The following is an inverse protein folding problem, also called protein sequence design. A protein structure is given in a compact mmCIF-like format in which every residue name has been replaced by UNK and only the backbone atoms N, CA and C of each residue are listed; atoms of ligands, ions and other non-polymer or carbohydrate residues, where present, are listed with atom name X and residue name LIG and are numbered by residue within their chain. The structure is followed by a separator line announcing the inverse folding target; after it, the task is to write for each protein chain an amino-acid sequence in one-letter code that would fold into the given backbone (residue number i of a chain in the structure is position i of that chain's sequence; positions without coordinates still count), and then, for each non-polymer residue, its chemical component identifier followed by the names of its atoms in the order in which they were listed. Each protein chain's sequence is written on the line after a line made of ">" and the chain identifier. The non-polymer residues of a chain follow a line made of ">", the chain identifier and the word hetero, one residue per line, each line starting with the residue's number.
data_IF_698782980911
#
_entry.id   IF_698782980911
#
_cell.length_a   1.000
_cell.length_b   1.000
_cell.length_c   1.000
_cell.angle_alpha   90.00
_cell.angle_beta   90.00
_cell.angle_gamma   90.00
#
_symmetry.space_group_name_H-M   'P 1'
#
loop_
_entity.id
_entity.type
_entity.pdbx_description
1 polymer ?
#
# COMPACT_ATOMS: atom_id res chain seq x y z
N UNK A 1 -18.80 17.46 -7.59
CA UNK A 1 -18.91 16.24 -6.60
C UNK A 1 -17.79 16.73 -5.28
N UNK A 2 -17.92 16.12 -4.47
CA UNK A 2 -17.19 16.35 -3.24
C UNK A 2 -15.62 15.61 -3.44
N UNK A 3 -14.86 16.28 -3.37
CA UNK A 3 -13.54 15.57 -2.81
C UNK A 3 -12.33 16.06 -2.05
N UNK A 4 -11.43 15.34 -1.59
CA UNK A 4 -10.23 15.65 -1.33
C UNK A 4 -8.99 15.84 -2.62
N UNK A 5 -8.45 16.96 -2.27
CA UNK A 5 -7.27 17.37 -2.67
C UNK A 5 -6.64 18.40 -2.97
N UNK A 6 -5.76 18.95 -3.34
CA UNK A 6 -4.56 20.02 -3.05
C UNK A 6 -4.27 20.65 -4.22
N UNK A 7 -3.95 22.23 -4.12
CA UNK A 7 -3.89 23.02 -4.91
C UNK A 7 -2.45 23.64 -4.85
N UNK A 8 -1.64 23.59 -4.04
CA UNK A 8 -0.43 23.72 -3.85
C UNK A 8 0.23 22.64 -2.98
N UNK A 9 1.42 22.22 -2.82
CA UNK A 9 2.49 21.56 -1.63
C UNK A 9 2.71 21.98 -1.06
N UNK A 10 3.12 21.26 0.28
CA UNK A 10 4.10 21.73 1.40
C UNK A 10 4.69 20.88 1.78
N UNK A 11 6.21 21.15 1.87
CA UNK A 11 7.17 20.26 2.12
C UNK A 11 7.14 20.04 3.46
N UNK A 12 6.99 21.41 4.67
CA UNK A 12 7.28 20.81 5.84
C UNK A 12 6.13 20.84 6.74
N UNK A 13 4.67 21.55 6.28
CA UNK A 13 3.36 21.41 6.79
C UNK A 13 2.36 20.50 6.04
N UNK A 14 2.53 19.16 5.24
CA UNK A 14 1.65 18.90 4.47
C UNK A 14 0.00 19.04 4.48
N UNK A 15 -0.21 18.94 5.75
CA UNK A 15 -2.11 19.27 6.29
C UNK A 15 -2.41 20.38 5.65
N UNK A 16 -1.69 21.58 5.55
CA UNK A 16 -1.85 22.79 5.38
C UNK A 16 -2.19 23.05 3.58
N UNK A 17 -2.14 21.71 2.48
CA UNK A 17 -1.89 21.96 2.07
C UNK A 17 -3.30 21.29 1.15
N UNK A 18 -3.90 20.05 2.13
CA UNK A 18 -5.02 19.61 2.27
C UNK A 18 -6.35 20.48 2.17
N UNK A 19 -7.14 20.21 0.85
CA UNK A 19 -8.56 21.14 0.93
C UNK A 19 -9.34 19.73 0.99
N UNK A 20 -10.64 19.74 1.20
CA UNK A 20 -12.30 19.05 0.89
C UNK A 20 -13.23 20.11 0.63
N UNK A 21 -14.09 19.78 -0.31
CA UNK A 21 -14.57 20.38 -1.36
C UNK A 21 -15.11 20.46 -2.62
N UNK A 22 -15.51 21.30 -3.41
CA UNK A 22 -16.74 20.71 -4.55
C UNK A 22 -15.50 20.85 -5.78
N UNK A 23 -15.49 19.94 -6.44
CA UNK A 23 -14.71 19.76 -7.21
C UNK A 23 -15.69 19.59 -8.75
N UNK A 24 -15.46 19.63 -10.18
CA UNK A 24 -16.34 19.48 -11.22
C UNK A 24 -16.17 18.11 -11.34
N UNK A 25 -17.33 17.46 -11.67
CA UNK A 25 -17.02 16.06 -12.00
C UNK A 25 -15.80 15.74 -13.38
N UNK A 26 -15.85 14.79 -13.55
CA UNK A 26 -14.60 14.25 -14.36
C UNK A 26 -15.33 13.95 -15.86
N UNK A 27 -14.89 14.20 -16.81
CA UNK A 27 -15.03 13.87 -17.98
C UNK A 27 -14.59 12.45 -18.40
N UNK A 28 -15.18 11.79 -19.44
CA UNK A 28 -15.20 10.43 -19.45
C UNK A 28 -14.42 10.24 -20.97
N UNK A 29 -13.00 9.46 -20.95
CA UNK A 29 -12.56 9.40 -22.49
C UNK A 29 -12.89 8.37 -22.85
N UNK A 30 -12.27 8.29 -24.28
CA UNK A 30 -13.02 7.18 -25.17
C UNK A 30 -12.76 5.54 -24.24
N UNK A 31 -12.94 4.63 -24.12
CA UNK A 31 -12.00 3.66 -23.79
C UNK A 31 -11.58 4.03 -21.88
N UNK A 32 -12.20 4.88 -21.79
CA UNK A 32 -12.30 5.26 -20.27
C UNK A 32 -13.34 4.21 -19.45
N UNK A 33 -13.31 4.58 -17.92
CA UNK A 33 -14.98 4.07 -17.13
C UNK A 33 -15.08 4.83 -15.85
N UNK A 34 -16.28 5.58 -15.78
CA UNK A 34 -16.27 6.08 -14.48
C UNK A 34 -16.93 5.44 -13.03
N UNK A 35 -16.48 5.50 -11.95
CA UNK A 35 -16.68 4.86 -11.01
C UNK A 35 -17.20 5.57 -9.95
N UNK A 36 -18.16 5.24 -9.47
CA UNK A 36 -19.37 5.89 -8.67
C UNK A 36 -18.18 5.25 -7.23
N UNK A 37 -17.89 5.77 -6.21
CA UNK A 37 -16.79 5.59 -5.29
C UNK A 37 -18.27 5.16 -4.16
N UNK A 38 -17.70 4.43 -3.30
CA UNK A 38 -18.46 3.43 -2.34
C UNK A 38 -17.72 3.88 -1.13
N UNK A 39 -15.96 2.95 -1.22
CA UNK A 39 -15.14 3.91 0.07
C UNK A 39 -13.78 4.46 -0.97
N UNK A 40 -13.20 5.02 -0.40
CA UNK A 40 -11.91 4.75 -0.68
C UNK A 40 -10.74 4.82 0.09
N UNK A 41 -9.65 4.54 -0.03
CA UNK A 41 -8.47 4.38 1.34
C UNK A 41 -7.02 5.04 1.88
N UNK A 42 -6.47 5.43 2.32
CA UNK A 42 -5.75 6.66 2.55
C UNK A 42 -4.51 5.62 2.91
N UNK A 43 -3.40 6.46 2.05
CA UNK A 43 -2.28 5.93 2.05
C UNK A 43 -0.75 6.63 2.54
N UNK A 44 0.55 6.62 3.07
CA UNK A 44 1.24 7.39 2.88
C UNK A 44 1.77 7.88 1.53
N UNK A 45 1.26 7.89 0.24
CA UNK A 45 1.50 8.06 -1.04
C UNK A 45 0.68 9.37 -0.85
N UNK A 46 -0.37 9.39 -0.37
CA UNK A 46 -1.30 10.50 -0.47
C UNK A 46 -0.24 11.81 0.48
N UNK A 47 0.16 11.78 1.84
CA UNK A 47 1.13 12.28 2.68
C UNK A 47 2.09 12.90 2.00
N UNK A 48 2.74 11.82 0.64
CA UNK A 48 3.68 12.43 -0.14
C UNK A 48 3.56 13.39 -1.16
N UNK A 49 2.45 12.89 -1.71
CA UNK A 49 1.63 14.29 -2.77
C UNK A 49 1.17 15.32 -2.39
N UNK A 50 0.62 15.46 -0.95
CA UNK A 50 0.76 16.70 -0.22
C UNK A 50 2.13 17.56 0.12
N UNK A 51 3.54 16.96 0.04
CA UNK A 51 4.59 17.40 -0.09
C UNK A 51 4.93 17.30 -1.16
N UNK A 52 4.42 17.31 -2.16
CA UNK A 52 4.73 17.56 -4.15
C UNK A 52 6.03 16.59 -4.12
N UNK A 53 6.13 15.01 -3.38
CA UNK A 53 6.64 14.10 -3.78
C UNK A 53 6.26 13.63 -4.73
N UNK A 54 6.44 13.36 -5.77
CA UNK A 54 5.55 12.75 -7.30
C UNK A 54 4.29 13.65 -7.75
N UNK A 55 4.16 14.58 -7.53
CA UNK A 55 3.53 15.50 -7.63
C UNK A 55 3.52 16.60 -7.99
N UNK A 56 4.37 17.37 -9.31
CA UNK A 56 4.68 17.96 -9.40
C UNK A 56 3.62 19.54 -9.91
N UNK A 57 3.79 20.84 -9.68
CA UNK A 57 3.17 21.71 -10.00
C UNK A 57 2.27 22.09 -10.94
N UNK A 58 2.74 21.56 -12.09
CA UNK A 58 2.11 22.21 -13.60
C UNK A 58 0.99 20.98 -13.50
N UNK A 59 0.70 19.67 -12.59
CA UNK A 59 -0.62 18.88 -12.41
C UNK A 59 -1.61 19.01 -11.44
N UNK A 60 -1.36 20.50 -10.57
CA UNK A 60 -2.16 20.86 -9.47
C UNK A 60 -2.98 21.74 -10.41
N UNK A 61 -4.67 21.66 -9.57
CA UNK A 61 -5.23 20.78 -8.71
C UNK A 61 -5.44 19.70 -9.33
N UNK A 62 -5.10 18.77 -8.18
CA UNK A 62 -4.63 17.21 -7.85
C UNK A 62 -5.88 16.43 -6.84
N UNK A 63 -7.11 16.10 -7.13
CA UNK A 63 -7.88 14.84 -6.59
C UNK A 63 -6.69 13.99 -6.02
N UNK A 64 -6.78 13.60 -4.48
CA UNK A 64 -5.96 12.26 -3.95
C UNK A 64 -6.42 11.10 -3.94
N UNK A 65 -5.55 10.54 -3.43
CA UNK A 65 -6.37 8.48 -3.16
C UNK A 65 -5.88 7.87 -4.62
N UNK A 66 -5.25 6.60 -3.93
CA UNK A 66 -5.12 5.56 -4.86
C UNK A 66 -5.97 4.75 -4.55
N UNK A 67 -6.30 4.09 -3.72
CA UNK A 67 -7.45 3.31 -3.19
C UNK A 67 -9.26 3.48 -3.31
N UNK A 68 -9.69 2.88 -3.85
CA UNK A 68 -11.20 2.81 -4.10
C UNK A 68 -11.74 1.50 -4.87
N UNK A 69 -12.75 1.99 -4.45
CA UNK A 69 -14.22 0.62 -4.90
C UNK A 69 -15.13 1.08 -5.20
N UNK A 70 -16.17 0.87 -5.59
CA UNK A 70 -17.38 1.02 -6.16
C UNK A 70 -18.10 0.49 -7.38
N UNK A 71 -18.94 1.56 -7.51
CA UNK A 71 -20.26 1.60 -9.28
C UNK A 71 -19.55 1.52 -10.49
N UNK A 72 -18.96 0.53 -11.68
CA UNK A 72 -19.17 1.33 -12.71
C UNK A 72 -20.22 1.62 -13.54
N UNK A 73 -20.10 2.63 -14.36
CA UNK A 73 -21.64 2.65 -15.14
C UNK A 73 -22.71 2.05 -15.24
N UNK A 74 -22.13 0.56 -15.67
CA UNK A 74 -22.98 -0.72 -15.58
C UNK A 74 -23.63 -1.25 -14.36
N UNK A 75 -23.08 -0.48 -13.70
CA UNK A 75 -23.84 -1.06 -11.65
C UNK A 75 -22.86 -2.09 -11.45
N UNK A 76 -21.87 -3.03 -11.82
CA UNK A 76 -20.86 -3.86 -11.33
C UNK A 76 -20.31 -2.82 -10.57
N UNK A 77 -20.14 -4.19 -9.65
CA UNK A 77 -19.46 -3.96 -8.28
C UNK A 77 -17.93 -4.15 -8.92
N UNK A 78 -17.05 -3.00 -8.56
CA UNK A 78 -15.59 -3.12 -9.25
C UNK A 78 -14.39 -2.40 -7.96
N UNK A 79 -13.17 -2.61 -8.11
CA UNK A 79 -11.94 -2.47 -7.37
C UNK A 79 -11.05 -1.61 -8.44
N UNK A 80 -10.46 -0.38 -8.31
CA UNK A 80 -9.95 0.46 -9.08
C UNK A 80 -8.50 0.15 -8.91
N UNK A 81 -7.86 -0.58 -9.65
CA UNK A 81 -6.54 -0.52 -10.04
C UNK A 81 -5.58 0.74 -10.33
N UNK A 82 -4.85 1.15 -9.46
CA UNK A 82 -4.54 2.73 -9.61
C UNK A 82 -3.26 2.49 -10.55
N UNK A 83 -2.50 1.61 -10.94
CA UNK A 83 -1.09 2.41 -11.94
C UNK A 83 -1.82 1.75 -13.25
N UNK A 84 -1.73 2.92 -14.36
CA UNK A 84 -2.15 3.00 -15.69
C UNK A 84 -0.86 2.70 -16.71
N UNK A 85 -1.09 1.87 -17.24
CA UNK A 85 0.54 1.67 -18.12
C UNK A 85 -0.07 2.30 -19.29
N UNK A 86 1.09 2.71 -20.22
CA UNK A 86 0.67 3.33 -21.39
C UNK A 86 -0.04 2.33 -22.36
N UNK A 87 -0.55 3.44 -23.56
CA UNK A 87 -1.02 2.59 -24.51
C UNK A 87 -0.32 1.80 -25.43
N UNK A 88 -0.65 0.61 -25.43
CA UNK A 88 -0.33 -0.82 -26.10
C UNK A 88 0.90 -1.70 -24.95
N UNK A 89 0.78 -1.39 -24.18
CA UNK A 89 1.85 -1.51 -23.09
C UNK A 89 1.43 -3.46 -22.80
N UNK A 90 2.34 -4.30 -22.86
CA UNK A 90 1.88 -5.72 -22.39
C UNK A 90 2.89 -6.30 -21.28
N UNK A 91 2.28 -7.24 -20.40
CA UNK A 91 2.96 -7.43 -19.20
C UNK A 91 2.91 -6.66 -18.09
N UNK A 92 4.10 -6.59 -17.42
CA UNK A 92 4.13 -5.69 -15.95
C UNK A 92 3.81 -4.41 -15.52
N UNK A 93 2.77 -3.78 -15.29
CA UNK A 93 2.36 -2.58 -15.23
C UNK A 93 3.15 -1.51 -15.04
N UNK A 94 3.75 -2.19 -13.57
CA UNK A 94 4.73 -2.13 -12.82
C UNK A 94 6.17 -1.17 -13.30
N UNK A 95 6.21 -2.43 -14.55
CA UNK A 95 7.74 -2.00 -15.20
C UNK A 95 7.47 -1.33 -16.34
N UNK A 96 6.16 -0.30 -16.78
CA UNK A 96 5.95 0.38 -17.66
C UNK A 96 6.71 1.87 -17.69
N UNK A 97 7.85 2.09 -18.13
CA UNK A 97 8.77 2.82 -17.77
C UNK A 97 8.29 4.81 -18.20
N UNK A 98 6.54 4.19 -19.04
CA UNK A 98 5.50 5.62 -19.02
C UNK A 98 4.25 5.49 -18.29
N UNK A 99 4.10 4.59 -17.22
CA UNK A 99 2.87 4.37 -16.20
C UNK A 99 3.02 5.58 -15.71
N UNK A 100 1.79 5.33 -15.45
CA UNK A 100 1.15 7.01 -14.97
C UNK A 100 0.40 6.21 -13.28
N UNK A 101 0.60 7.02 -12.54
CA UNK A 101 -0.40 6.80 -11.08
C UNK A 101 -1.55 7.44 -10.95
N UNK A 102 -3.13 7.29 -10.50
CA UNK A 102 -4.13 7.78 -9.62
C UNK A 102 -3.05 9.00 -8.51
N UNK A 103 -3.55 10.31 -8.59
CA UNK A 103 -3.09 10.87 -7.40
C UNK A 103 -1.79 11.76 -8.03
N UNK A 104 -1.33 11.16 -9.11
CA UNK A 104 0.00 11.51 -9.57
C UNK A 104 -0.12 12.36 -11.16
N UNK A 105 -0.94 11.62 -11.72
CA UNK A 105 -0.76 12.15 -13.41
C UNK A 105 -2.63 12.30 -13.36
N UNK A 106 -3.45 11.38 -13.28
CA UNK A 106 -4.39 11.39 -13.31
C UNK A 106 -5.37 11.48 -12.01
N UNK A 107 -6.67 12.33 -11.84
CA UNK A 107 -7.55 12.39 -10.75
C UNK A 107 -7.65 11.22 -9.43
N UNK A 108 -7.36 11.45 -8.19
CA UNK A 108 -7.08 10.09 -7.54
C UNK A 108 -9.02 9.75 -7.08
N UNK A 109 -8.90 8.79 -6.19
CA UNK A 109 -9.98 8.45 -5.56
C UNK A 109 -10.70 8.92 -4.01
N UNK A 110 -10.13 9.92 -3.73
CA UNK A 110 -10.45 10.60 -2.71
C UNK A 110 -11.99 11.60 -2.96
N UNK A 111 -12.79 11.58 -4.01
CA UNK A 111 -13.80 11.96 -4.35
C UNK A 111 -15.03 10.75 -4.31
N UNK A 112 -16.12 11.31 -4.47
CA UNK A 112 -17.79 10.34 -5.17
C UNK A 112 -16.83 10.04 -6.11
N UNK A 113 -16.28 10.05 -7.30
CA UNK A 113 -16.09 9.69 -8.75
C UNK A 113 -14.89 9.59 -9.07
N UNK A 114 -14.54 8.61 -9.99
CA UNK A 114 -12.97 8.61 -10.35
C UNK A 114 -13.51 8.17 -11.78
N UNK A 115 -12.48 8.18 -12.91
CA UNK A 115 -12.38 8.16 -14.55
C UNK A 115 -11.22 7.07 -14.32
N UNK A 116 -11.26 5.72 -14.98
CA UNK A 116 -9.88 5.00 -15.15
C UNK A 116 -10.17 4.33 -16.64
N UNK A 117 -8.81 3.83 -17.16
CA UNK A 117 -9.29 3.09 -18.17
C UNK A 117 -9.96 1.86 -17.87
N UNK A 118 -11.00 1.10 -18.54
CA UNK A 118 -11.98 0.05 -18.49
C UNK A 118 -10.83 -1.02 -18.60
N UNK A 119 -9.55 -1.15 -18.47
CA UNK A 119 -8.35 -2.56 -18.25
C UNK A 119 -8.19 -2.17 -16.87
N UNK A 120 -8.48 -1.15 -15.69
CA UNK A 120 -8.20 -0.80 -14.54
C UNK A 120 -9.14 -0.92 -13.95
N UNK A 121 -10.65 -1.93 -13.85
CA UNK A 121 -11.60 -2.50 -13.17
C UNK A 121 -11.18 -3.90 -12.88
N UNK A 122 -11.09 -4.02 -11.69
CA UNK A 122 -10.96 -5.44 -11.13
C UNK A 122 -12.48 -5.72 -10.18
N UNK A 123 -13.26 -6.90 -10.79
CA UNK A 123 -14.73 -7.18 -10.23
C UNK A 123 -14.09 -7.29 -8.52
N UNK A 124 -14.98 -6.80 -8.08
CA UNK A 124 -15.08 -6.71 -6.75
C UNK A 124 -15.54 -8.38 -5.66
N UNK A 125 -14.90 -8.94 -5.34
CA UNK A 125 -15.33 -10.53 -4.61
C UNK A 125 -16.26 -10.36 -3.96
N UNK A 126 -17.51 -11.22 -4.50
CA UNK A 126 -18.91 -11.16 -3.26
C UNK A 126 -18.06 -11.31 -1.78
N UNK A 127 -18.71 -10.75 -0.69
CA UNK A 127 -18.53 -10.61 0.73
C UNK A 127 -17.86 -10.22 1.05
N UNK A 128 -16.63 -9.30 0.14
CA UNK A 128 -16.26 -7.62 0.71
C UNK A 128 -16.97 -6.46 1.11
N UNK A 129 -16.80 -5.75 2.25
CA UNK A 129 -17.33 -4.77 2.40
C UNK A 129 -16.62 -4.03 1.29
N UNK A 130 -17.07 -2.51 1.24
CA UNK A 130 -16.50 -1.56 0.36
C UNK A 130 -15.21 -0.94 0.45
N UNK A 131 -15.30 -0.89 2.28
CA UNK A 131 -14.30 -0.47 2.77
C UNK A 131 -13.28 -1.45 3.08
N UNK A 132 -13.21 -2.61 3.11
CA UNK A 132 -12.78 -3.69 2.21
C UNK A 132 -12.02 -4.25 1.39
N UNK A 133 -13.10 -3.85 0.10
CA UNK A 133 -12.00 -3.81 -1.09
C UNK A 133 -10.87 -2.83 -1.31
N UNK A 134 -11.82 -1.25 -0.88
CA UNK A 134 -11.31 -0.59 -0.96
C UNK A 134 -9.21 -0.07 -0.11
N UNK A 135 -9.42 -1.19 0.44
CA UNK A 135 -8.03 -1.64 1.08
C UNK A 135 -7.03 -2.10 -0.11
N UNK A 136 -7.58 -2.80 -0.73
CA UNK A 136 -6.59 -3.61 -1.88
C UNK A 136 -5.86 -2.94 -2.50
N UNK A 137 -5.94 -2.02 -3.40
CA UNK A 137 -5.30 -1.44 -4.66
C UNK A 137 -3.80 -1.71 -4.55
N UNK A 138 -3.36 -0.48 -3.40
CA UNK A 138 -2.17 -0.05 -2.60
C UNK A 138 -1.49 -0.99 -1.82
N UNK A 139 -1.79 -0.78 -0.32
CA UNK A 139 -1.24 -1.90 0.86
C UNK A 139 -1.34 -2.97 0.34
N UNK A 140 -2.16 -3.97 0.43
CA UNK A 140 -2.47 -5.13 0.10
C UNK A 140 -2.17 -5.74 -0.79
N UNK A 141 -2.27 -5.27 -1.96
CA UNK A 141 -1.37 -5.61 -3.36
C UNK A 141 -0.15 -5.30 -3.23
N UNK A 142 0.49 -4.18 -2.74
CA UNK A 142 1.97 -4.41 -2.07
C UNK A 142 2.53 -5.69 -1.20
N UNK A 143 1.63 -5.75 -0.81
CA UNK A 143 1.60 -6.83 0.41
C UNK A 143 1.71 -8.59 -0.28
N UNK A 144 0.86 -8.62 -0.96
CA UNK A 144 1.16 -9.69 -1.81
C UNK A 144 1.86 -10.04 -3.20
N UNK A 145 2.25 -8.81 -3.40
CA UNK A 145 3.73 -8.87 -4.16
C UNK A 145 5.28 -9.01 -4.28
N UNK A 146 4.91 -8.14 -2.38
CA UNK A 146 6.14 -8.79 -1.99
C UNK A 146 6.65 -9.65 -1.47
N UNK A 147 5.05 -10.55 -0.94
CA UNK A 147 5.63 -12.29 -0.73
C UNK A 147 5.84 -12.83 -1.27
N UNK A 148 5.25 -12.72 -2.76
CA UNK A 148 4.52 -14.19 -2.94
C UNK A 148 5.32 -13.97 -5.23
N UNK A 149 5.84 -12.37 -4.86
CA UNK A 149 6.24 -12.38 -6.76
C UNK A 149 7.58 -11.96 -6.48
N UNK A 150 7.82 -10.65 -5.53
CA UNK A 150 9.16 -10.82 -5.81
C UNK A 150 9.96 -11.25 -4.30
N UNK A 151 9.35 -11.83 -3.17
CA UNK A 151 10.09 -12.44 -2.12
C UNK A 151 9.64 -13.68 -2.66
N UNK A 152 9.19 -14.35 -3.56
CA UNK A 152 8.98 -15.70 -3.67
C UNK A 152 8.88 -16.35 -2.26
N UNK A 153 8.13 -16.32 -1.76
CA UNK A 153 8.13 -17.03 0.16
C UNK A 153 7.02 -18.42 -0.39
N UNK A 154 7.26 -19.35 1.16
CA UNK A 154 6.68 -20.50 0.67
C UNK A 154 6.13 -20.77 1.90
N UNK A 155 5.01 -21.62 2.15
CA UNK A 155 4.66 -22.36 3.32
C UNK A 155 5.58 -22.77 4.11
N UNK A 156 6.13 -22.44 5.50
CA UNK A 156 7.14 -23.25 6.29
C UNK A 156 7.95 -21.85 6.38
N UNK A 157 8.71 -21.04 5.87
CA UNK A 157 9.17 -19.99 5.66
C UNK A 157 9.42 -19.21 6.94
N UNK A 158 10.15 -18.34 7.06
CA UNK A 158 9.72 -17.38 8.36
C UNK A 158 10.20 -15.69 7.80
N UNK A 159 9.00 -15.21 7.38
CA UNK A 159 9.75 -13.87 7.63
C UNK A 159 9.92 -12.56 8.43
N UNK A 160 10.79 -12.01 8.37
CA UNK A 160 10.75 -10.46 9.05
C UNK A 160 10.34 -9.62 8.77
N UNK A 161 8.82 -8.82 9.09
CA UNK A 161 8.62 -7.32 8.50
C UNK A 161 8.52 -6.14 9.95
N UNK A 162 9.35 -5.77 8.84
CA UNK A 162 9.83 -4.53 9.67
C UNK A 162 9.04 -3.05 9.49
N UNK A 163 8.52 -2.73 11.16
CA UNK A 163 7.29 -2.22 11.09
C UNK A 163 5.98 -2.99 11.35
N UNK A 164 5.26 -2.71 12.21
CA UNK A 164 4.04 -3.11 12.97
C UNK A 164 2.45 -2.97 12.84
N UNK A 165 2.58 -1.52 12.07
CA UNK A 165 0.96 -1.23 12.59
C UNK A 165 0.60 -0.56 11.06
N UNK A 166 1.53 -0.30 10.05
CA UNK A 166 0.99 0.02 8.96
C UNK A 166 0.16 -0.66 7.91
N UNK A 167 -0.64 0.01 6.98
CA UNK A 167 -1.21 -1.05 6.34
C UNK A 167 -0.79 -2.38 5.45
N UNK A 168 0.84 -1.86 4.71
CA UNK A 168 1.66 -2.89 4.52
C UNK A 168 1.63 -3.93 5.57
N UNK A 169 2.25 -3.77 6.59
CA UNK A 169 2.71 -4.26 7.59
C UNK A 169 1.52 -5.44 7.87
N UNK A 170 0.30 -5.16 8.12
CA UNK A 170 -1.33 -5.55 8.95
C UNK A 170 -1.38 -6.59 7.68
N UNK A 171 -1.27 -6.13 6.32
CA UNK A 171 -1.02 -6.99 4.92
C UNK A 171 -0.47 -7.96 5.28
N UNK A 172 1.00 -7.51 5.30
CA UNK A 172 1.66 -9.27 5.62
C UNK A 172 1.47 -10.04 6.40
N UNK A 173 1.29 -9.45 7.58
CA UNK A 173 0.88 -10.55 8.89
C UNK A 173 -0.33 -11.26 8.57
N UNK A 174 -1.42 -10.76 8.08
CA UNK A 174 -2.21 -11.24 7.62
C UNK A 174 -2.53 -12.55 6.32
N UNK A 175 -1.85 -12.15 5.19
CA UNK A 175 -1.27 -12.99 3.86
C UNK A 175 -0.51 -13.92 4.50
N UNK A 176 0.63 -13.67 5.38
CA UNK A 176 1.49 -14.84 5.69
C UNK A 176 1.24 -15.50 6.14
N UNK A 177 0.23 -14.99 7.46
CA UNK A 177 -0.14 -16.33 8.14
C UNK A 177 -1.47 -17.41 7.43
N UNK A 178 -1.97 -16.55 6.89
CA UNK A 178 -3.09 -17.61 5.76
C UNK A 178 -2.66 -18.35 4.41
N UNK A 179 -0.92 -17.98 4.65
CA UNK A 179 -0.13 -18.87 3.38
C UNK A 179 0.62 -19.69 4.12
N UNK A 180 0.40 -20.09 5.48
CA UNK A 180 1.39 -21.05 5.97
C UNK A 180 2.63 -20.37 6.73
N UNK A 181 2.91 -19.05 6.15
CA UNK A 181 4.51 -18.46 6.90
C UNK A 181 4.32 -18.00 8.13
N UNK A 182 5.57 -18.41 8.49
CA UNK A 182 5.78 -17.99 9.97
C UNK A 182 6.06 -16.04 9.91
N UNK A 183 5.02 -15.28 10.53
CA UNK A 183 5.37 -14.30 10.33
C UNK A 183 6.09 -13.65 11.91
N UNK A 184 7.20 -12.76 11.85
CA UNK A 184 7.44 -12.09 13.02
C UNK A 184 7.45 -10.25 12.77
N UNK A 185 7.22 -9.92 13.47
CA UNK A 185 7.32 -8.35 12.71
C UNK A 185 8.59 -7.19 13.90
N UNK A 186 8.95 -5.99 13.56
CA UNK A 186 9.29 -5.38 14.34
C UNK A 186 8.68 -4.10 14.64
N UNK A 187 8.54 -3.32 15.79
CA UNK A 187 8.12 -2.11 15.77
C UNK A 187 8.88 -1.41 17.02
N UNK A 188 9.28 -0.12 17.42
CA UNK A 188 9.52 0.46 18.47
C UNK A 188 8.56 0.67 19.54
N UNK A 189 7.05 0.55 19.40
CA UNK A 189 5.71 0.92 19.72
C UNK A 189 5.51 -0.33 20.99
N UNK A 190 5.65 -0.70 22.11
CA UNK A 190 4.80 -2.11 22.35
C UNK A 190 3.91 -2.29 22.17
N UNK A 191 2.81 -0.98 21.95
CA UNK A 191 1.31 -1.51 21.46
C UNK A 191 1.20 -1.99 20.30
N UNK A 192 2.00 -1.13 19.42
CA UNK A 192 1.69 -2.01 17.81
C UNK A 192 2.22 -3.52 17.83
N UNK A 193 3.10 -3.69 18.58
CA UNK A 193 4.00 -4.80 18.95
C UNK A 193 2.81 -6.50 19.42
N UNK A 194 1.91 -5.73 20.45
CA UNK A 194 0.85 -6.14 21.16
C UNK A 194 -0.29 -6.68 20.41
N UNK A 195 -0.37 -5.22 19.19
CA UNK A 195 -1.57 -5.68 18.40
C UNK A 195 -0.92 -6.45 17.16
N UNK A 196 0.44 -6.26 16.53
CA UNK A 196 0.26 -7.29 15.46
C UNK A 196 0.86 -9.14 16.03
N UNK A 197 0.59 -9.43 17.34
CA UNK A 197 0.73 -10.55 17.75
C UNK A 197 -0.47 -10.56 17.64
N UNK A 198 -1.63 -9.82 18.53
CA UNK A 198 -3.37 -10.17 17.74
C UNK A 198 -3.79 -10.16 16.53
N UNK A 199 -3.49 -9.37 15.89
CA UNK A 199 -3.47 -9.69 13.85
C UNK A 199 -2.99 -10.70 13.82
N UNK A 200 -2.05 -11.62 14.15
CA UNK A 200 -1.12 -12.93 13.96
C UNK A 200 -0.09 -13.17 13.55
N UNK A 201 1.04 -12.19 14.20
CA UNK A 201 2.23 -12.63 14.10
C UNK A 201 2.26 -13.38 14.85
N UNK A 202 3.43 -14.34 14.83
CA UNK A 202 3.70 -15.32 15.26
C UNK A 202 4.52 -14.86 16.78
N UNK A 203 5.38 -13.64 16.41
CA UNK A 203 5.97 -13.15 17.40
C UNK A 203 6.40 -11.56 16.90
N UNK A 204 6.85 -10.31 17.68
CA UNK A 204 7.02 -9.18 18.18
C UNK A 204 8.31 -8.95 18.70
N UNK A 205 9.14 -8.24 18.11
CA UNK A 205 10.61 -7.83 18.78
C UNK A 205 9.99 -6.18 18.49
N UNK A 206 11.21 -5.62 19.81
CA UNK A 206 11.75 -4.15 19.00
C UNK A 206 12.64 -4.04 18.65
N UNK A 207 12.27 -2.32 17.45
CA UNK A 207 13.24 -2.51 16.35
C UNK A 207 15.24 -2.52 16.80
N UNK A 208 15.56 -3.61 16.36
CA UNK A 208 17.36 -3.79 16.14
C UNK A 208 17.23 -4.60 16.73
N UNK A 209 16.18 -5.41 17.99
CA UNK A 209 16.59 -6.56 18.46
C UNK A 209 17.06 -7.88 17.89
N UNK A 210 18.19 -8.77 18.55
CA UNK A 210 18.75 -9.58 18.13
C UNK A 210 17.51 -10.80 18.13
N UNK A 211 16.97 -11.25 16.84
CA UNK A 211 16.61 -12.47 16.51
C UNK A 211 16.79 -13.92 17.48
N UNK A 212 15.76 -14.74 17.57
CA UNK A 212 16.13 -16.24 18.12
C UNK A 212 16.88 -16.88 17.06
N UNK A 213 16.71 -16.55 15.60
CA UNK A 213 16.87 -16.93 14.71
C UNK A 213 16.89 -16.35 12.98
N UNK A 214 17.93 -16.61 12.37
CA UNK A 214 17.86 -16.03 10.82
C UNK A 214 16.57 -16.62 10.58
N UNK A 215 15.95 -15.09 9.22
CA UNK A 215 15.01 -15.17 8.60
C UNK A 215 15.29 -15.74 7.02
N UNK A 216 14.36 -16.12 6.58
CA UNK A 216 14.15 -16.58 4.98
C UNK A 216 14.04 -15.17 4.27
N UNK A 217 13.46 -14.60 4.20
CA UNK A 217 13.04 -12.95 3.70
C UNK A 217 12.68 -12.06 4.38
N UNK A 218 13.23 -10.34 4.03
CA UNK A 218 12.79 -9.43 5.37
C UNK A 218 11.73 -8.78 4.47
N UNK A 219 10.91 -7.92 4.60
CA UNK A 219 9.87 -7.45 4.16
C UNK A 219 10.30 -6.17 4.87
N UNK A 220 10.49 -4.91 3.78
CA UNK A 220 11.21 -3.45 4.42
C UNK A 220 10.57 -2.35 3.53
N UNK A 221 9.83 -1.96 5.30
CA UNK A 221 9.07 -0.75 5.05
C UNK A 221 9.87 0.80 4.72
N UNK A 222 10.79 0.57 6.19
CA UNK A 222 11.20 1.38 6.63
C UNK A 222 12.31 2.35 6.30
N UNK A 223 13.07 1.05 5.68
CA UNK A 223 14.61 1.93 5.17
C UNK A 223 15.64 2.23 6.04
N UNK A 224 16.09 3.47 5.90
CA UNK A 224 17.48 3.34 6.17
C UNK A 224 18.09 3.21 7.98
N UNK A 225 16.80 2.94 8.96
CA UNK A 225 16.68 3.09 10.33
C UNK A 225 17.08 1.69 10.29
N UNK A 226 16.38 0.47 9.59
CA UNK A 226 15.99 -0.84 9.52
C UNK A 226 17.19 -1.55 9.14
N UNK A 227 17.41 -1.09 8.05
CA UNK A 227 18.27 -1.46 6.73
C UNK A 227 19.49 -2.69 7.76
N UNK A 228 20.66 -2.33 8.51
CA UNK A 228 21.76 -3.00 8.71
C UNK A 228 20.95 -4.59 9.55
N UNK A 229 19.74 -4.17 9.97
CA UNK A 229 19.08 -5.00 11.09
C UNK A 229 18.54 -6.22 10.20
N UNK A 230 17.69 -5.58 8.92
CA UNK A 230 17.06 -6.42 7.90
C UNK A 230 17.85 -7.23 7.40
N UNK A 231 19.32 -6.43 6.63
CA UNK A 231 20.28 -7.11 6.22
C UNK A 231 20.96 -8.68 7.45
N UNK A 232 21.48 -8.64 8.61
CA UNK A 232 21.68 -9.08 9.64
C UNK A 232 20.93 -10.17 9.85
N UNK A 233 19.70 -9.75 9.48
CA UNK A 233 18.86 -11.23 9.97
C UNK A 233 18.28 -12.22 8.92
N UNK A 234 18.76 -12.07 7.79
CA UNK A 234 18.67 -13.07 6.67
C UNK A 234 20.11 -14.21 6.56
N UNK A 235 18.85 -15.48 6.52
CA UNK A 235 19.87 -16.52 6.73
C UNK A 235 20.76 -16.25 4.77
N UNK A 236 21.66 -16.79 4.41
CA UNK A 236 22.56 -17.44 3.47
C UNK A 236 21.74 -17.58 1.97
N UNK A 237 21.81 -16.79 1.30
CA UNK A 237 20.36 -16.97 0.20
C UNK A 237 18.73 -16.30 0.34
N UNK A 238 18.87 -15.70 1.46
CA UNK A 238 17.45 -14.72 1.99
C UNK A 238 17.49 -13.58 0.90
N UNK A 239 16.44 -13.01 1.00
CA UNK A 239 15.68 -12.08 0.23
C UNK A 239 15.57 -10.92 1.21
N UNK A 240 15.87 -9.81 0.93
CA UNK A 240 14.85 -8.68 1.90
C UNK A 240 14.58 -7.86 0.17
N UNK A 241 12.96 -7.67 0.39
CA UNK A 241 11.84 -6.89 -0.58
C UNK A 241 11.84 -5.87 -0.20
N UNK A 242 11.88 -4.76 -0.96
CA UNK A 242 11.96 -3.39 -0.26
C UNK A 242 10.50 -2.69 -0.91
N UNK A 243 9.53 -2.06 -0.42
CA UNK A 243 8.11 -1.01 -0.67
C UNK A 243 8.26 0.41 -0.43
N UNK A 244 9.43 0.35 0.99
CA UNK A 244 9.05 1.80 1.16
C UNK A 244 10.50 2.20 2.07
N UNK A 245 10.84 3.51 2.25
CA UNK A 245 11.54 4.08 2.79
C UNK A 245 11.63 5.30 4.04
N UNK A 246 10.54 5.40 4.74
CA UNK A 246 9.93 5.87 5.58
C UNK A 246 10.56 7.17 6.49
N UNK A 247 11.57 6.08 6.99
CA UNK A 247 12.69 7.05 7.72
C UNK A 247 14.00 7.31 7.22
N UNK A 248 14.02 7.16 5.64
CA UNK A 248 15.04 7.55 4.90
C UNK A 248 15.43 6.64 3.38
N UNK A 249 16.21 6.85 2.68
CA UNK A 249 16.54 6.01 1.47
C UNK A 249 17.86 5.50 1.44
N UNK A 250 19.00 6.48 2.44
CA UNK A 250 20.21 5.88 2.31
C UNK A 250 20.97 5.66 3.90
N UNK A 251 21.05 4.44 3.62
CA UNK A 251 21.57 3.99 4.94
C UNK A 251 22.93 4.06 5.08
N UNK A 252 23.16 4.69 6.41
CA UNK A 252 24.68 4.78 6.77
C UNK A 252 25.61 3.51 6.47
N UNK A 253 25.67 2.43 6.13
CA UNK A 253 26.21 1.07 5.82
C UNK A 253 25.34 0.51 4.61
N UNK A 254 25.72 0.71 3.78
CA UNK A 254 24.98 -1.05 2.74
C UNK A 254 24.99 -2.01 3.12
N UNK A 255 26.12 -2.56 3.83
CA UNK A 255 26.03 -4.12 4.39
C UNK A 255 26.93 -4.99 3.11
N UNK A 256 27.27 -4.44 2.45
CA UNK A 256 27.93 -4.66 0.78
C UNK A 256 28.42 -6.51 1.20
N UNK A 257 30.01 -6.10 1.85
CA UNK A 257 30.65 -7.38 2.31
C UNK A 257 29.37 -8.57 2.79
N UNK A 258 28.14 -8.15 3.49
CA UNK A 258 27.28 -9.55 3.78
C UNK A 258 26.49 -9.92 2.73
N UNK A 259 25.78 -8.88 1.82
CA UNK A 259 25.39 -9.00 0.68
C UNK A 259 25.87 -10.07 -0.16
N UNK A 260 27.21 -10.29 -0.12
CA UNK A 260 27.85 -10.66 -1.21
C UNK A 260 28.26 -12.28 -0.74
N UNK A 261 28.70 -12.19 0.33
CA UNK A 261 29.25 -13.33 1.15
C UNK A 261 27.78 -14.65 1.06
N UNK A 262 26.85 -13.44 2.06
CA UNK A 262 25.57 -14.69 2.02
C UNK A 262 24.97 -14.51 0.71
N UNK A 263 24.94 -14.44 -0.27
CA UNK A 263 24.29 -14.50 -1.60
C UNK A 263 23.08 -13.59 -1.43
N UNK A 264 23.10 -12.77 -0.61
CA UNK A 264 21.50 -12.41 -0.61
C UNK A 264 21.04 -11.56 -1.89
N UNK A 265 19.54 -11.88 -1.74
CA UNK A 265 18.80 -10.97 -2.58
C UNK A 265 18.27 -10.21 -2.18
N UNK A 266 18.41 -8.51 -2.86
CA UNK A 266 18.01 -7.21 -3.16
C UNK A 266 16.87 -7.17 -3.87
N UNK A 267 15.73 -6.83 -3.70
CA UNK A 267 14.64 -6.55 -4.36
C UNK A 267 13.63 -5.58 -4.20
N UNK A 268 13.38 -4.64 -5.26
CA UNK A 268 12.27 -3.77 -5.02
C UNK A 268 11.03 -4.28 -5.31
N UNK A 269 10.16 -3.64 -4.94
CA UNK A 269 8.57 -3.86 -4.81
C UNK A 269 7.89 -2.69 -5.14
N UNK A 270 7.25 -2.48 -6.12
CA UNK A 270 6.38 -1.20 -5.89
C UNK A 270 4.96 -1.42 -6.66
N UNK A 271 3.73 -1.36 -5.34
CA UNK A 271 2.56 -1.87 -6.07
C UNK A 271 2.11 -3.12 -6.59
N UNK A 272 1.49 -3.29 -7.74
CA UNK A 272 1.69 -4.32 -8.13
C UNK A 272 0.73 -4.52 -9.69
N UNK A 273 0.47 -5.63 -9.90
CA UNK A 273 -0.19 -5.67 -11.53
C UNK A 273 -1.83 -5.96 -11.03
N UNK A 274 -2.79 -5.31 -11.97
CA UNK A 274 -4.13 -5.62 -12.34
C UNK A 274 -4.26 -7.02 -11.71
N UNK A 275 -3.42 -8.29 -13.21
CA UNK A 275 -3.47 -9.54 -12.57
C UNK A 275 -3.22 -9.56 -11.16
N UNK A 276 -2.35 -9.53 -10.30
CA UNK A 276 -1.98 -9.71 -8.68
C UNK A 276 -3.39 -9.13 -7.71
N UNK A 277 -3.56 -8.11 -8.46
CA UNK A 277 -4.72 -7.54 -8.02
C UNK A 277 -6.24 -8.57 -7.69
N UNK A 278 -6.30 -8.94 -8.89
CA UNK A 278 -7.68 -10.26 -9.07
C UNK A 278 -6.80 -11.37 -8.28
N UNK A 279 -5.66 -11.77 -7.96
CA UNK A 279 -5.29 -12.95 -7.64
C UNK A 279 -5.68 -12.64 -5.80
N UNK A 280 -4.98 -11.62 -5.66
CA UNK A 280 -5.63 -10.74 -3.96
C UNK A 280 -6.59 -11.21 -3.50
N UNK A 281 -8.24 -10.79 -4.78
CA UNK A 281 -9.04 -10.46 -4.61
C UNK A 281 -9.43 -11.90 -4.42
N UNK A 282 -9.20 -12.95 -5.12
CA UNK A 282 -9.33 -14.67 -5.24
C UNK A 282 -8.94 -15.31 -3.82
N UNK A 283 -7.34 -14.44 -3.35
CA UNK A 283 -6.64 -14.76 -1.92
C UNK A 283 -7.85 -14.95 -0.87
N UNK A 284 -8.12 -13.72 -0.85
CA UNK A 284 -9.21 -13.03 0.04
C UNK A 284 -10.35 -14.01 0.28
N UNK A 285 -10.30 -13.70 -1.40
CA UNK A 285 -11.97 -14.93 -0.90
C UNK A 285 -11.84 -17.01 -0.30
N UNK A 286 -10.99 -17.09 -0.96
CA UNK A 286 -10.60 -18.54 -0.80
C UNK A 286 -10.31 -18.81 1.17
N UNK A 287 -9.55 -17.98 1.51
CA UNK A 287 -8.28 -18.33 3.01
C UNK A 287 -10.07 -17.24 4.14
N UNK A 288 -10.51 -16.92 3.63
CA UNK A 288 -11.65 -15.57 4.29
C UNK A 288 -10.74 -14.56 5.36
N UNK A 289 -9.39 -14.37 5.25
CA UNK A 289 -8.86 -13.23 5.21
C UNK A 289 -9.48 -11.41 4.89
N UNK A 290 -9.71 -11.05 5.90
CA UNK A 290 -10.05 -9.19 5.96
C UNK A 290 -8.68 -8.50 6.30
N UNK A 291 -9.08 -7.30 5.56
CA UNK A 291 -8.07 -6.03 5.97
C UNK A 291 -8.71 -5.75 6.88
N UNK A 292 -7.65 -5.36 7.35
CA UNK A 292 -7.30 -4.65 9.07
C UNK A 292 -7.89 -3.36 9.25
N UNK A 293 -9.07 -2.91 9.10
CA UNK A 293 -9.43 -1.16 8.91
C UNK A 293 -9.28 -0.96 10.81
N UNK A 294 -8.98 0.52 10.69
CA UNK A 294 -8.40 1.23 11.89
C UNK A 294 -9.74 2.25 11.97
N UNK A 295 -10.11 2.79 11.06
CA UNK A 295 -11.12 3.83 11.13
C UNK A 295 -11.98 3.92 10.01
N UNK A 296 -13.05 3.97 10.41
CA UNK A 296 -14.02 4.73 8.54
C UNK A 296 -14.61 6.14 9.04
N UNK A 297 -14.06 7.04 8.36
CA UNK A 297 -14.72 8.12 8.17
C UNK A 297 -15.60 9.02 6.96
N UNK A 298 -16.71 9.17 7.19
CA UNK A 298 -17.04 10.43 5.97
C UNK A 298 -15.74 10.86 4.94
N UNK A 299 -16.20 11.19 3.66
CA UNK A 299 -14.86 11.80 3.27
C UNK A 299 -14.83 13.27 3.64
N UNK A 300 -15.97 14.19 3.62
CA UNK A 300 -15.89 15.61 4.56
C UNK A 300 -15.01 15.94 5.82
N UNK A 301 -14.69 14.71 6.20
CA UNK A 301 -13.86 14.61 7.28
C UNK A 301 -12.48 13.95 6.86
N UNK A 302 -12.20 13.94 5.66
CA UNK A 302 -10.72 13.52 5.60
C UNK A 302 -9.53 13.89 5.85
N UNK A 303 -9.43 15.38 6.60
CA UNK A 303 -8.70 15.79 7.33
C UNK A 303 -8.28 15.00 8.77
N UNK A 304 -9.22 14.66 9.11
CA UNK A 304 -9.04 13.79 10.21
C UNK A 304 -8.29 12.59 10.23
N UNK A 305 -8.50 11.45 9.04
CA UNK A 305 -7.69 10.24 8.46
C UNK A 305 -6.49 10.88 8.26
N UNK A 306 -6.10 12.38 7.43
CA UNK A 306 -4.54 12.20 7.56
C UNK A 306 -3.91 12.70 8.53
N UNK A 307 -4.38 13.43 9.47
CA UNK A 307 -3.68 13.82 10.58
C UNK A 307 -3.50 12.82 11.19
N UNK A 308 -4.29 12.00 11.36
CA UNK A 308 -4.36 10.05 12.08
C UNK A 308 -3.09 9.43 11.62
N UNK A 309 -3.10 9.70 10.35
CA UNK A 309 -2.05 8.68 9.45
C UNK A 309 -0.37 9.88 9.66
N UNK A 310 -0.83 11.27 9.69
CA UNK A 310 0.98 11.51 10.27
C UNK A 310 1.02 11.20 11.34
N UNK A 311 0.23 11.33 12.31
CA UNK A 311 0.30 11.08 14.00
C UNK A 311 1.43 9.62 13.60
N UNK A 312 1.09 8.70 13.32
CA UNK A 312 0.99 7.73 13.06
C UNK A 312 0.79 6.58 13.83
N UNK A 313 -0.69 6.94 14.43
CA UNK A 313 -1.29 6.12 15.81
C UNK A 313 -2.60 5.43 14.85
N UNK A 314 -2.50 4.88 13.81
CA UNK A 314 -2.79 3.87 12.95
C UNK A 314 -2.87 2.21 12.75
N UNK A 315 -3.59 1.40 13.55
CA UNK A 315 -3.09 -0.11 13.06
C UNK A 315 -3.87 -0.45 12.03
N UNK A 316 -3.76 -0.20 10.46
CA UNK A 316 -4.06 -1.20 9.38
C UNK A 316 -4.24 0.19 8.71
N UNK A 317 -5.68 0.20 8.17
CA UNK A 317 -6.34 0.83 6.99
C UNK A 317 -6.98 2.08 7.41
N UNK A 318 -7.11 3.79 7.25
CA UNK A 318 -7.83 4.76 7.51
C UNK A 318 -8.74 4.71 6.06
N UNK A 319 -9.84 4.16 6.06
CA UNK A 319 -11.04 4.53 5.21
C UNK A 319 -12.18 5.44 5.27
N UNK A 320 -12.43 5.92 3.73
CA UNK A 320 -13.22 7.38 3.53
C UNK A 320 -14.62 6.65 2.93
N UNK A 321 -15.74 6.38 3.61
CA UNK A 321 -16.86 6.14 2.67
C UNK A 321 -17.61 7.40 2.14
N UNK A 322 -18.86 7.27 0.61
CA UNK A 322 -19.22 8.29 -0.05
C UNK A 322 -21.04 7.91 0.68
#
# INVERSE_FOLDING_TARGET
>A
MLAAFVTRTDADNPLQALEVGERPAPEVPQGWARVRLKAASLNHHDLWSLRGVGLPDERLPMILGCDGAGLDDEGNEVIVHSVISSPGWRGDETLDPRRSLLSEVHQGTLADEVVVPKGNLVPKPAGLSWEEAACLPTAWLTAYRMLFTQGQVVPGQTILVQGAGGGVATALIALGRAAGVRVWVTSRDEAKRSRAVELGADQAFESGARLPERVDAVMETVGAATWSHSVKSLKPGGAIVICGATSGAAPKNAELNRIFFLQLRVLGSTMGTREELGRLAQFLRSSGVRPKIDTVLPLERAREGFEKLLGGDVVGKVVFSS
#
